data_IF_826110595243
#
_entry.id   IF_826110595243
#
_cell.length_a   1.000
_cell.length_b   1.000
_cell.length_c   1.000
_cell.angle_alpha   90.00
_cell.angle_beta   90.00
_cell.angle_gamma   90.00
#
_symmetry.space_group_name_H-M   'P 1'
#
loop_
_entity.id
_entity.type
_entity.pdbx_description
1 polymer ?
#
# COMPACT_ATOMS: atom_id res chain seq x y z
N UNK A 1 11.95 -11.87 17.65
CA UNK A 1 11.74 -11.76 16.31
C UNK A 1 11.39 -10.43 15.82
N UNK A 2 12.38 -10.23 14.93
CA UNK A 2 12.00 -8.75 13.75
C UNK A 2 10.35 -8.83 13.26
N UNK A 3 9.84 -8.04 13.71
CA UNK A 3 8.18 -8.18 12.87
C UNK A 3 8.16 -6.67 12.17
N UNK A 4 7.52 -6.43 11.19
CA UNK A 4 7.32 -5.41 10.08
C UNK A 4 6.06 -5.53 9.74
N UNK A 5 5.47 -4.49 9.53
CA UNK A 5 4.09 -4.08 8.83
C UNK A 5 4.46 -3.40 7.44
N UNK A 6 3.60 -4.28 6.56
CA UNK A 6 3.05 -4.34 5.63
C UNK A 6 1.80 -3.47 5.68
N UNK A 7 2.08 -2.35 4.78
CA UNK A 7 1.26 -0.82 4.69
C UNK A 7 0.77 -0.95 3.35
N UNK A 8 -0.46 -0.66 3.12
CA UNK A 8 -0.98 -0.71 1.63
C UNK A 8 -1.64 0.26 1.54
N UNK A 9 -1.78 1.25 0.86
CA UNK A 9 -2.92 2.47 0.63
C UNK A 9 -2.90 1.93 -0.62
N UNK A 10 -4.91 2.43 -0.90
CA UNK A 10 -5.18 2.50 -1.97
C UNK A 10 -6.40 3.59 -1.88
N UNK A 11 -6.49 4.31 -3.27
CA UNK A 11 -6.71 5.86 -3.11
C UNK A 11 -7.56 5.76 -4.40
N UNK A 12 -8.86 5.68 -4.18
CA UNK A 12 -10.01 5.99 -5.65
C UNK A 12 -9.90 7.17 -5.85
N UNK A 13 -10.10 7.51 -7.10
CA UNK A 13 -9.43 9.55 -7.36
C UNK A 13 -11.04 9.19 -8.23
N UNK A 14 -11.45 10.78 -8.78
CA UNK A 14 -12.43 10.98 -9.52
C UNK A 14 -12.01 11.40 -10.41
N UNK A 15 -12.73 10.59 -11.79
CA UNK A 15 -12.08 10.76 -12.97
C UNK A 15 -12.99 11.73 -13.69
N UNK A 16 -13.92 12.68 -13.34
CA UNK A 16 -14.75 13.57 -13.87
C UNK A 16 -13.64 14.76 -13.04
N UNK A 17 -13.60 15.04 -12.06
CA UNK A 17 -12.89 15.94 -11.28
C UNK A 17 -11.07 15.80 -10.53
N UNK A 18 -10.18 15.77 -11.81
CA UNK A 18 -8.84 15.40 -11.52
C UNK A 18 -8.11 16.15 -10.07
N UNK A 19 -7.82 15.32 -9.84
CA UNK A 19 -6.65 15.77 -8.36
C UNK A 19 -7.91 15.54 -7.09
N UNK A 20 -9.34 14.91 -7.16
CA UNK A 20 -10.25 14.78 -6.01
C UNK A 20 -10.23 13.32 -5.39
N UNK A 21 -9.77 13.29 -4.44
CA UNK A 21 -9.91 11.79 -3.96
C UNK A 21 -11.31 11.22 -3.74
N UNK A 22 -12.20 10.24 -4.24
CA UNK A 22 -13.40 10.26 -3.65
C UNK A 22 -13.47 9.09 -2.18
N UNK A 23 -12.35 8.37 -2.29
CA UNK A 23 -12.24 7.53 -0.97
C UNK A 23 -11.27 6.76 -0.80
N UNK A 24 -10.60 6.48 0.24
CA UNK A 24 -9.19 5.70 0.76
C UNK A 24 -9.17 4.73 1.57
N UNK A 25 -8.38 3.39 1.06
CA UNK A 25 -8.51 2.49 2.31
C UNK A 25 -7.09 2.31 2.70
N UNK A 26 -6.66 1.13 3.71
CA UNK A 26 -5.21 1.69 3.80
C UNK A 26 -5.58 0.25 4.80
N UNK A 27 -4.20 -1.03 4.29
CA UNK A 27 -4.57 -2.34 4.83
C UNK A 27 -3.33 -1.77 5.61
N UNK A 28 -3.13 -2.61 6.46
CA UNK A 28 -2.06 -2.87 7.54
C UNK A 28 -1.66 -4.75 8.02
N UNK A 29 -0.57 -4.90 7.71
CA UNK A 29 -0.38 -6.50 8.06
C UNK A 29 1.20 -6.80 8.25
N UNK A 30 0.48 -7.40 9.76
CA UNK A 30 2.30 -7.68 10.37
C UNK A 30 2.76 -8.91 9.68
N UNK A 31 4.04 -8.59 9.34
CA UNK A 31 4.86 -9.82 8.49
C UNK A 31 6.53 -10.13 9.01
N UNK A 32 6.89 -10.72 8.51
CA UNK A 32 8.35 -11.00 8.72
C UNK A 32 9.10 -10.81 7.15
N UNK A 33 10.12 -9.74 7.70
CA UNK A 33 10.80 -8.89 7.00
C UNK A 33 10.98 -9.68 5.33
N UNK A 34 11.44 -10.47 5.17
CA UNK A 34 11.43 -10.95 3.86
C UNK A 34 10.09 -11.69 3.20
N UNK A 35 9.13 -12.05 4.60
CA UNK A 35 7.32 -11.84 3.41
C UNK A 35 7.06 -10.72 3.39
N UNK A 36 7.80 -9.55 3.87
CA UNK A 36 6.86 -8.07 3.96
C UNK A 36 6.97 -8.01 2.16
N UNK A 37 8.72 -7.97 1.98
CA UNK A 37 8.98 -8.04 0.56
C UNK A 37 8.49 -8.41 -0.50
N UNK A 38 8.28 -9.41 -0.09
CA UNK A 38 7.30 -10.93 -1.05
C UNK A 38 5.78 -10.03 -1.45
N UNK A 39 4.93 -10.05 -0.58
CA UNK A 39 3.88 -9.49 -0.53
C UNK A 39 3.72 -8.27 -1.26
N UNK A 40 4.78 -6.97 -0.51
CA UNK A 40 4.84 -5.49 -1.07
C UNK A 40 5.17 -5.39 -2.62
N UNK A 41 5.80 -6.56 -3.42
CA UNK A 41 6.22 -6.56 -4.66
C UNK A 41 4.80 -7.28 -5.68
N UNK A 42 4.33 -8.06 -4.86
CA UNK A 42 2.58 -8.45 -5.38
C UNK A 42 1.79 -7.48 -5.34
N UNK A 43 1.41 -6.86 -4.45
CA UNK A 43 0.99 -5.28 -4.25
C UNK A 43 1.38 -4.53 -5.81
N UNK A 44 2.86 -3.88 -5.95
CA UNK A 44 3.18 -3.36 -7.09
C UNK A 44 2.73 -4.39 -8.35
N UNK A 45 3.05 -5.51 -8.93
CA UNK A 45 2.91 -6.26 -9.78
C UNK A 45 1.34 -6.01 -10.27
N UNK A 46 0.58 -6.53 -9.09
CA UNK A 46 -1.42 -5.96 -9.32
C UNK A 46 -1.87 -5.21 -9.72
N UNK A 47 -1.37 -3.96 -9.21
CA UNK A 47 -1.67 -2.81 -9.27
C UNK A 47 -1.06 -2.06 -9.60
N UNK A 48 -0.27 -2.05 -11.00
CA UNK A 48 0.86 -0.69 -11.83
C UNK A 48 0.32 0.46 -11.55
N UNK A 49 0.91 1.42 -11.09
CA UNK A 49 0.31 2.89 -10.75
C UNK A 49 0.82 3.40 -12.37
N UNK A 50 0.43 4.28 -12.96
CA UNK A 50 -1.30 4.46 -12.50
C UNK A 50 -2.12 3.83 -13.33
N UNK A 51 -3.06 3.17 -12.13
CA UNK A 51 -4.30 2.64 -12.84
C UNK A 51 -5.47 3.55 -12.87
N UNK A 52 -6.72 3.82 -13.99
CA UNK A 52 -7.27 4.41 -14.12
C UNK A 52 -8.60 4.48 -13.08
N UNK A 53 -8.34 5.88 -12.22
CA UNK A 53 -9.26 5.88 -11.55
C UNK A 53 -8.92 5.33 -9.94
N UNK A 54 -7.89 4.65 -9.75
CA UNK A 54 -6.86 4.21 -8.80
C UNK A 54 -5.86 4.31 -8.50
N UNK A 55 -5.02 4.97 -7.11
CA UNK A 55 -3.47 5.11 -6.83
C UNK A 55 -3.59 4.43 -5.99
N UNK A 56 -2.14 2.84 -5.90
CA UNK A 56 -1.94 2.28 -4.62
C UNK A 56 -0.43 2.33 -4.39
N UNK A 57 -0.48 2.35 -3.25
CA UNK A 57 0.94 2.50 -2.82
C UNK A 57 0.90 1.18 -1.49
N UNK A 58 2.39 0.73 -2.04
CA UNK A 58 2.65 -0.22 -0.41
C UNK A 58 4.02 0.33 -0.17
N UNK A 59 3.99 -0.52 1.28
CA UNK A 59 5.42 -0.50 1.90
C UNK A 59 5.57 -1.63 3.23
N UNK A 60 6.66 -1.85 3.46
CA UNK A 60 6.99 -2.38 4.71
C UNK A 60 7.78 -1.33 5.63
N UNK A 61 7.05 -0.95 6.81
CA UNK A 61 7.74 -0.43 7.65
C UNK A 61 8.22 -1.28 9.43
N UNK A 62 9.23 -1.31 9.53
CA UNK A 62 9.77 -1.61 10.85
C UNK A 62 9.00 -1.09 11.69
N UNK A 63 8.57 -2.40 12.95
CA UNK A 63 7.97 -1.91 13.89
C UNK A 63 8.23 -1.05 15.03
N UNK A 64 9.59 -0.84 15.11
CA UNK A 64 10.64 -0.15 15.80
C UNK A 64 10.46 1.05 15.34
N UNK A 65 10.45 1.82 14.43
CA UNK A 65 10.11 2.81 13.60
C UNK A 65 8.73 3.61 13.91
N UNK A 66 7.87 2.81 14.33
CA UNK A 66 6.69 3.93 15.26
C UNK A 66 6.56 4.05 16.39
N UNK A 67 7.32 4.74 16.95
CA UNK A 67 7.27 5.46 17.97
C UNK A 67 6.34 6.86 18.69
#
# INVERSE_FOLDING_TARGET
>A
MEHVLLVIVVVMLNLATPGEILDSVVLVSEAAPAQCEKLRREVVSSWPNPQAGFQVWSWCVGTEDIE
#
